data_IF_625562298385
#
_entry.id   IF_625562298385
#
_cell.length_a   1.000
_cell.length_b   1.000
_cell.length_c   1.000
_cell.angle_alpha   90.00
_cell.angle_beta   90.00
_cell.angle_gamma   90.00
#
_symmetry.space_group_name_H-M   'P 1'
#
loop_
_entity.id
_entity.type
_entity.pdbx_description
1 polymer ?
#
# COMPACT_ATOMS: atom_id res chain seq x y z
N UNK A 1 -13.23 20.96 19.97
CA UNK A 1 -11.89 21.44 19.42
C UNK A 1 -10.70 20.49 18.94
N UNK A 2 -10.00 19.29 19.69
CA UNK A 2 -8.95 19.23 19.62
C UNK A 2 -9.50 18.02 18.29
N UNK A 3 -10.61 17.37 18.41
CA UNK A 3 -11.30 16.32 17.33
C UNK A 3 -11.16 17.09 15.76
N UNK A 4 -11.60 18.72 16.00
CA UNK A 4 -12.03 19.11 14.85
C UNK A 4 -10.17 19.40 14.59
N UNK A 5 -9.52 19.90 14.73
CA UNK A 5 -8.43 19.84 14.58
C UNK A 5 -7.86 19.48 13.88
N UNK A 6 -7.70 17.24 13.96
CA UNK A 6 -7.35 16.19 13.39
C UNK A 6 -7.76 16.21 11.96
N UNK A 7 -9.26 16.25 12.23
CA UNK A 7 -10.27 16.71 10.98
C UNK A 7 -9.53 17.47 10.23
N UNK A 8 -9.21 18.28 10.16
CA UNK A 8 -8.95 19.38 9.12
C UNK A 8 -7.42 18.85 8.84
N UNK A 9 -6.57 18.80 9.58
CA UNK A 9 -5.34 18.50 9.00
C UNK A 9 -5.29 17.72 8.30
N UNK A 10 -6.29 16.11 8.72
CA UNK A 10 -6.04 15.22 7.50
C UNK A 10 -6.78 15.32 6.32
N UNK A 11 -7.40 16.38 6.33
CA UNK A 11 -8.11 17.03 4.79
C UNK A 11 -6.97 17.73 4.59
N UNK A 12 -6.24 18.53 4.73
CA UNK A 12 -5.07 19.46 4.19
C UNK A 12 -3.77 18.31 4.08
N UNK A 13 -3.77 17.55 4.84
CA UNK A 13 -2.49 16.54 4.74
C UNK A 13 -2.87 15.57 3.34
N UNK A 14 -4.29 15.28 3.12
CA UNK A 14 -4.54 14.24 2.19
C UNK A 14 -4.47 15.58 0.50
N UNK A 15 -4.31 16.50 0.64
CA UNK A 15 -4.54 17.63 -0.32
C UNK A 15 -3.34 17.52 -0.82
N UNK A 16 -2.52 18.04 0.16
CA UNK A 16 -0.85 17.97 0.12
C UNK A 16 -0.56 16.92 -0.48
N UNK A 17 -0.93 15.70 -0.31
CA UNK A 17 -0.26 14.50 -0.50
C UNK A 17 -0.40 14.40 -2.02
N UNK A 18 -1.71 14.35 -2.13
CA UNK A 18 -1.94 14.35 -3.39
C UNK A 18 -1.71 15.35 -4.72
N UNK A 19 -1.40 16.51 -3.71
CA UNK A 19 -0.28 17.71 -4.90
C UNK A 19 1.20 17.43 -5.14
N UNK A 20 1.20 16.23 -4.48
CA UNK A 20 2.84 16.33 -4.72
C UNK A 20 3.66 15.43 -5.85
N UNK A 21 2.70 14.90 -6.52
CA UNK A 21 2.93 14.85 -7.89
C UNK A 21 2.78 15.71 -9.07
N UNK A 22 2.56 16.92 -9.06
CA UNK A 22 2.42 17.72 -9.76
C UNK A 22 3.51 18.94 -9.21
N UNK A 23 4.34 18.79 -8.21
CA UNK A 23 5.53 19.66 -8.01
C UNK A 23 7.01 18.72 -7.80
N UNK A 24 6.41 17.07 -8.04
CA UNK A 24 7.64 16.27 -8.04
C UNK A 24 7.77 15.44 -9.36
N UNK A 25 9.01 14.94 -9.77
CA UNK A 25 8.99 14.06 -11.43
C UNK A 25 8.08 13.05 -10.81
N UNK A 26 7.60 12.28 -11.86
CA UNK A 26 6.74 11.06 -11.30
C UNK A 26 7.33 10.06 -11.10
N UNK A 27 7.16 9.24 -9.95
CA UNK A 27 7.79 7.97 -9.64
C UNK A 27 7.74 6.70 -9.68
N UNK A 28 8.25 5.78 -10.55
CA UNK A 28 7.93 4.41 -11.07
C UNK A 28 9.00 3.49 -10.65
N UNK A 29 9.66 3.67 -9.98
CA UNK A 29 10.80 2.95 -9.37
C UNK A 29 11.69 3.62 -8.71
N UNK A 30 12.94 3.49 -8.39
CA UNK A 30 14.18 4.02 -8.22
C UNK A 30 15.08 3.96 -9.76
N UNK A 31 15.66 5.10 -10.16
CA UNK A 31 16.48 5.63 -10.97
C UNK A 31 17.53 4.46 -10.75
N UNK A 32 18.09 3.80 -11.46
CA UNK A 32 19.88 3.70 -11.99
C UNK A 32 20.57 4.22 -11.48
N UNK A 33 20.70 5.42 -11.42
CA UNK A 33 21.80 6.81 -10.96
C UNK A 33 21.84 7.12 -9.40
N UNK A 34 20.54 6.60 -8.97
CA UNK A 34 20.07 6.95 -7.18
C UNK A 34 20.78 5.83 -6.22
N UNK A 35 21.03 4.82 -7.02
CA UNK A 35 21.87 3.65 -6.25
C UNK A 35 23.41 3.37 -6.55
N UNK A 36 24.44 2.79 -6.06
CA UNK A 36 25.38 2.39 -5.93
C UNK A 36 25.49 0.63 -7.09
N UNK A 37 24.77 -0.04 -7.25
CA UNK A 37 24.58 -0.86 -8.14
C UNK A 37 23.11 0.10 -8.91
N UNK A 38 22.92 -0.01 -10.08
CA UNK A 38 22.33 0.37 -11.12
C UNK A 38 20.53 -0.61 -11.06
N UNK A 39 19.55 -0.68 -10.84
CA UNK A 39 18.25 -1.26 -10.79
C UNK A 39 17.07 -1.04 -12.22
N UNK A 40 17.63 -1.18 -13.22
CA UNK A 40 16.85 -0.91 -14.72
C UNK A 40 15.27 -1.57 -14.36
N UNK A 41 15.57 -2.79 -14.05
CA UNK A 41 14.30 -3.81 -14.04
C UNK A 41 14.45 -4.37 -13.04
N UNK A 42 14.44 -4.28 -11.84
CA UNK A 42 14.20 -5.25 -10.81
C UNK A 42 12.71 -5.68 -10.89
N UNK A 43 13.44 -7.87 -10.81
CA UNK A 43 12.24 -8.37 -10.88
C UNK A 43 11.00 -8.48 -9.82
N UNK A 44 11.16 -7.82 -8.43
CA UNK A 44 10.36 -7.31 -7.73
C UNK A 44 9.37 -6.42 -7.74
N UNK A 45 9.60 -5.09 -9.02
CA UNK A 45 8.87 -3.95 -8.91
C UNK A 45 8.25 -3.97 -10.43
N UNK A 46 6.63 -4.05 -9.81
CA UNK A 46 5.43 -3.85 -10.85
C UNK A 46 5.72 -3.26 -11.99
N UNK A 47 4.74 -3.65 -13.20
CA UNK A 47 5.12 -3.02 -14.19
C UNK A 47 4.06 -1.52 -14.04
N UNK A 48 5.22 -0.50 -14.63
CA UNK A 48 4.65 1.06 -14.59
C UNK A 48 2.75 1.20 -14.40
N UNK A 49 1.86 0.82 -15.15
CA UNK A 49 0.44 0.88 -15.19
C UNK A 49 0.42 0.71 -13.67
N UNK A 50 1.08 0.15 -13.03
CA UNK A 50 0.33 -0.44 -11.82
C UNK A 50 0.69 0.85 -11.02
N UNK A 51 1.53 1.57 -10.89
CA UNK A 51 1.32 3.08 -10.17
C UNK A 51 0.27 4.25 -10.09
N UNK A 52 -0.40 3.29 -11.74
CA UNK A 52 -1.96 4.10 -11.71
C UNK A 52 -2.66 4.72 -10.56
N UNK A 53 -2.70 3.42 -9.48
CA UNK A 53 -3.76 3.34 -8.71
C UNK A 53 -3.09 4.36 -7.34
N UNK A 54 -2.11 5.02 -7.47
CA UNK A 54 -1.96 6.41 -6.85
C UNK A 54 -3.35 7.46 -7.16
N UNK A 55 -3.80 7.71 -8.31
CA UNK A 55 -4.92 8.40 -8.58
C UNK A 55 -6.21 8.05 -7.89
N UNK A 56 -6.23 6.88 -7.44
CA UNK A 56 -7.60 6.34 -6.85
C UNK A 56 -7.54 6.69 -5.66
N UNK A 57 -6.64 6.48 -5.12
CA UNK A 57 -5.97 6.70 -3.73
C UNK A 57 -6.04 7.95 -3.01
N UNK A 58 -5.33 8.41 -3.70
CA UNK A 58 -5.25 10.15 -3.72
C UNK A 58 -6.26 10.94 -3.37
N UNK A 59 -7.62 10.60 -4.61
CA UNK A 59 -9.07 11.14 -4.63
C UNK A 59 -9.83 10.53 -3.51
N UNK A 60 -9.75 9.18 -3.62
CA UNK A 60 -10.76 8.49 -2.52
C UNK A 60 -10.36 9.05 -0.90
N UNK A 61 -9.05 9.53 -0.59
CA UNK A 61 -8.53 10.10 0.63
C UNK A 61 -8.88 11.32 0.65
N UNK A 62 -9.12 12.39 -0.24
CA UNK A 62 -9.93 13.21 -0.09
C UNK A 62 -10.83 13.33 -0.08
N UNK A 63 -12.30 12.46 -0.44
CA UNK A 63 -13.24 12.80 -0.71
C UNK A 63 -13.26 11.78 1.12
N UNK A 64 -12.65 11.06 1.63
CA UNK A 64 -12.46 10.55 2.72
C UNK A 64 -12.44 11.57 3.82
N UNK A 65 -11.70 12.45 3.36
CA UNK A 65 -11.02 13.28 4.65
C UNK A 65 -11.96 14.43 4.45
N UNK A 66 -12.90 15.10 3.70
CA UNK A 66 -13.55 15.87 3.56
C UNK A 66 -14.97 15.65 4.24
N UNK A 67 -15.40 14.37 3.96
CA UNK A 67 -16.36 13.07 4.31
C UNK A 67 -16.40 13.48 6.06
N UNK A 68 -15.67 13.58 6.51
CA UNK A 68 -14.54 12.78 7.90
C UNK A 68 -14.87 14.31 8.59
N UNK A 69 -14.70 15.25 8.08
CA UNK A 69 -15.00 16.79 8.39
C UNK A 69 -16.18 17.31 8.40
N UNK A 70 -16.49 17.15 7.04
CA UNK A 70 -17.85 17.56 7.52
C UNK A 70 -19.20 16.55 8.23
N UNK A 71 -19.33 15.25 8.47
CA UNK A 71 -20.17 14.75 9.03
C UNK A 71 -19.70 13.81 10.09
N UNK A 72 -18.54 13.94 10.05
CA UNK A 72 -17.70 13.14 11.15
C UNK A 72 -16.48 14.01 12.26
N UNK A 73 -16.92 15.08 12.16
CA UNK A 73 -15.75 15.77 12.96
C UNK A 73 -15.43 15.40 14.63
N UNK A 74 -16.58 15.50 14.80
CA UNK A 74 -16.42 14.88 16.87
C UNK A 74 -16.26 14.01 16.98
N UNK A 75 -17.07 12.60 15.72
CA UNK A 75 -16.84 11.58 16.32
C UNK A 75 -15.60 10.62 16.67
N UNK A 76 -15.54 9.96 17.61
CA UNK A 76 -14.56 9.18 18.30
C UNK A 76 -13.74 8.13 17.86
N UNK A 77 -14.80 7.32 17.08
CA UNK A 77 -13.95 6.16 16.10
C UNK A 77 -13.44 6.93 14.85
N UNK A 78 -14.20 8.41 14.34
CA UNK A 78 -12.85 8.60 13.41
C UNK A 78 -11.51 9.08 14.35
N UNK A 79 -12.00 9.69 15.26
CA UNK A 79 -10.69 9.94 15.61
C UNK A 79 -9.54 8.99 16.20
N UNK A 80 -10.13 8.00 15.97
CA UNK A 80 -8.32 6.42 16.72
C UNK A 80 -8.29 6.39 15.39
N UNK A 81 -8.99 6.78 14.09
CA UNK A 81 -8.25 6.49 13.05
C UNK A 81 -7.62 7.43 12.00
N UNK A 82 -7.76 8.39 12.90
CA UNK A 82 -6.81 10.07 11.93
C UNK A 82 -5.14 9.78 12.70
N UNK A 83 -5.63 9.64 13.98
CA UNK A 83 -3.94 9.61 14.77
C UNK A 83 -2.69 8.96 14.07
N UNK A 84 -3.28 8.15 13.31
CA UNK A 84 -2.32 6.80 13.07
C UNK A 84 -2.06 7.43 10.99
N UNK A 85 -3.39 7.83 10.46
CA UNK A 85 -3.30 8.30 9.07
C UNK A 85 -2.86 9.43 8.96
N UNK A 86 -2.81 10.29 10.28
CA UNK A 86 -2.01 11.64 9.75
C UNK A 86 -0.29 11.45 10.01
N UNK A 87 -0.19 10.37 10.74
CA UNK A 87 1.60 10.18 10.50
C UNK A 87 1.91 9.47 9.30
N UNK A 88 0.98 8.57 8.60
CA UNK A 88 1.33 7.89 7.02
C UNK A 88 0.97 9.65 5.96
N UNK A 89 0.06 10.06 6.21
CA UNK A 89 -0.12 11.26 5.18
C UNK A 89 0.97 12.08 5.30
N UNK A 90 1.25 12.70 6.93
CA UNK A 90 2.75 13.66 6.77
C UNK A 90 3.95 13.21 6.37
N UNK A 91 4.51 12.13 6.64
CA UNK A 91 5.51 11.23 6.07
C UNK A 91 5.60 11.13 4.22
N UNK A 92 4.04 11.12 3.78
CA UNK A 92 3.90 10.97 2.33
C UNK A 92 3.81 12.17 1.57
N UNK A 93 3.38 13.46 2.08
CA UNK A 93 3.24 14.94 1.70
C UNK A 93 5.01 14.67 0.86
N UNK A 94 6.05 14.92 1.50
CA UNK A 94 7.30 14.62 0.98
C UNK A 94 8.18 13.63 0.68
N UNK A 95 7.45 12.54 0.64
CA UNK A 95 7.99 11.15 0.37
C UNK A 95 8.44 11.10 -1.46
N UNK A 96 7.64 11.67 -2.01
CA UNK A 96 7.55 11.43 -3.41
C UNK A 96 9.24 12.16 -4.02
N UNK A 97 9.48 13.39 -3.41
CA UNK A 97 10.26 14.23 -3.34
C UNK A 97 11.81 13.16 -2.50
N UNK A 98 11.55 12.79 -1.94
CA UNK A 98 12.78 12.29 -1.07
C UNK A 98 13.13 10.82 -2.16
N UNK A 99 12.33 10.47 -2.51
CA UNK A 99 11.92 9.20 -3.72
C UNK A 99 12.65 9.01 -4.65
N UNK A 100 12.66 10.74 -5.37
CA UNK A 100 13.61 11.03 -6.41
C UNK A 100 14.82 10.81 -5.61
N UNK A 101 15.03 11.31 -4.45
CA UNK A 101 16.66 11.85 -3.96
C UNK A 101 17.49 10.69 -3.44
N UNK A 102 16.56 9.81 -2.90
CA UNK A 102 17.48 8.93 -1.82
C UNK A 102 16.48 7.76 -1.60
N UNK A 103 16.89 6.46 -2.69
CA UNK A 103 16.24 5.02 -2.21
C UNK A 103 15.88 4.93 -0.80
N UNK A 104 17.00 4.52 -0.18
CA UNK A 104 17.39 4.11 1.47
C UNK A 104 16.37 5.33 2.29
N UNK A 105 16.18 6.64 2.47
CA UNK A 105 15.43 7.46 2.99
C UNK A 105 13.90 6.93 2.62
N UNK A 106 13.74 6.68 1.45
CA UNK A 106 12.19 6.24 0.69
C UNK A 106 11.76 5.07 1.34
N UNK A 107 12.63 4.37 1.62
CA UNK A 107 12.25 2.78 2.13
C UNK A 107 12.17 3.05 3.43
N UNK A 108 12.95 3.68 4.41
CA UNK A 108 12.29 3.76 5.38
C UNK A 108 11.36 4.62 5.62
N UNK A 109 11.03 5.57 4.91
CA UNK A 109 9.56 6.31 5.07
C UNK A 109 8.11 5.66 4.56
N UNK A 110 8.34 4.58 3.75
CA UNK A 110 7.18 3.95 3.08
C UNK A 110 6.90 2.94 4.12
N UNK A 111 7.64 2.24 5.22
CA UNK A 111 7.66 1.47 5.83
C UNK A 111 6.99 2.24 7.05
N UNK A 112 7.25 3.46 7.62
CA UNK A 112 6.83 4.28 8.20
C UNK A 112 5.16 4.79 8.05
N UNK A 113 5.10 5.04 6.68
CA UNK A 113 3.38 5.61 5.95
C UNK A 113 2.92 3.94 5.98
N UNK A 114 3.25 2.86 5.62
CA UNK A 114 2.88 1.31 5.62
C UNK A 114 2.01 0.84 6.91
N UNK A 115 3.13 0.95 8.41
CA UNK A 115 2.75 1.25 9.59
C UNK A 115 1.46 2.25 10.21
N UNK A 116 1.32 2.96 9.86
CA UNK A 116 0.66 4.32 10.32
C UNK A 116 -0.45 3.95 9.26
N UNK A 117 -0.78 3.41 8.23
CA UNK A 117 -1.78 2.93 7.76
C UNK A 117 -2.50 1.90 7.79
N UNK A 118 -1.52 1.27 8.18
CA UNK A 118 -1.75 -0.63 8.78
C UNK A 118 -2.94 -0.06 10.12
N UNK A 119 -1.94 0.53 11.05
CA UNK A 119 -2.21 1.15 12.37
C UNK A 119 -3.68 1.90 12.42
N UNK A 120 -4.22 2.73 11.38
CA UNK A 120 -5.30 3.52 10.76
C UNK A 120 -6.22 2.66 10.78
N UNK A 121 -6.19 1.45 9.51
CA UNK A 121 -7.13 0.24 8.99
C UNK A 121 -7.89 -0.71 10.26
N UNK A 122 -6.80 -1.27 10.88
CA UNK A 122 -7.34 -1.70 12.02
C UNK A 122 -7.74 -0.91 13.24
N UNK A 123 -7.89 -0.11 13.06
CA UNK A 123 -9.01 0.98 14.04
C UNK A 123 -9.96 1.28 13.62
N UNK A 124 -10.85 0.81 12.17
CA UNK A 124 -11.48 1.45 11.73
C UNK A 124 -12.86 0.67 11.65
N UNK A 125 -14.12 1.49 12.25
CA UNK A 125 -15.59 1.05 12.51
C UNK A 125 -16.20 0.37 11.48
N UNK A 126 -16.95 -0.54 12.30
CA UNK A 126 -17.73 -1.46 11.00
C UNK A 126 -18.68 -0.25 10.60
N UNK A 127 -19.23 0.67 10.28
CA UNK A 127 -19.71 1.69 10.10
C UNK A 127 -19.02 2.36 8.73
N UNK A 128 -19.69 3.02 7.67
CA UNK A 128 -18.63 4.02 7.23
C UNK A 128 -17.80 3.82 6.10
N UNK A 129 -18.13 2.33 5.57
CA UNK A 129 -16.47 1.20 4.76
C UNK A 129 -16.57 2.00 3.33
N UNK A 130 -17.45 2.77 3.29
CA UNK A 130 -16.80 3.34 1.94
C UNK A 130 -16.32 4.73 1.93
N UNK A 131 -16.70 5.32 3.02
CA UNK A 131 -15.79 6.69 3.01
C UNK A 131 -14.86 6.68 4.03
N UNK A 132 -14.60 6.18 4.89
CA UNK A 132 -12.99 5.17 5.83
C UNK A 132 -12.53 4.03 5.98
N UNK A 133 -13.09 2.88 5.34
CA UNK A 133 -12.74 1.79 6.06
C UNK A 133 -11.74 1.63 4.78
N UNK A 134 -12.72 1.78 3.51
CA UNK A 134 -12.14 1.15 2.20
C UNK A 134 -11.05 2.10 1.50
N UNK A 135 -11.34 3.47 1.70
CA UNK A 135 -10.22 4.42 1.01
C UNK A 135 -8.67 4.24 2.42
N UNK A 136 -9.16 3.70 3.44
CA UNK A 136 -7.81 3.49 4.06
C UNK A 136 -7.21 2.40 4.07
N UNK A 137 -8.34 1.04 3.72
CA UNK A 137 -7.94 -0.18 3.13
C UNK A 137 -6.55 0.01 2.06
N UNK A 138 -7.73 0.63 1.16
CA UNK A 138 -6.19 0.86 -0.76
C UNK A 138 -5.26 1.44 -0.29
N UNK A 139 -5.24 2.30 0.80
CA UNK A 139 -3.83 3.49 0.87
C UNK A 139 -3.02 2.14 1.48
N UNK A 140 -3.44 1.09 2.93
CA UNK A 140 -2.52 0.54 3.32
C UNK A 140 -1.94 -1.14 2.56
N UNK A 141 -2.69 -1.14 1.70
CA UNK A 141 -2.50 -2.54 1.29
C UNK A 141 -1.35 -1.97 0.37
N UNK A 142 -1.53 -1.18 -0.99
CA UNK A 142 -0.79 -0.29 -1.93
C UNK A 142 0.64 -0.34 -0.91
N UNK A 143 0.56 0.79 0.30
CA UNK A 143 1.89 0.53 0.82
C UNK A 143 2.48 -0.45 1.48
N UNK A 144 1.53 -1.58 1.82
CA UNK A 144 2.07 -2.83 1.84
C UNK A 144 3.24 -3.58 0.64
N UNK A 145 2.59 -3.65 -0.08
CA UNK A 145 3.47 -3.98 -1.74
C UNK A 145 4.62 -3.33 -1.72
N UNK A 146 4.14 -1.65 -1.71
CA UNK A 146 5.17 -1.08 -1.83
C UNK A 146 6.52 -0.89 -1.14
N UNK A 147 6.50 -0.91 0.31
CA UNK A 147 7.15 -1.32 1.20
C UNK A 147 8.41 -2.31 1.09
N UNK A 148 8.26 -3.51 0.70
CA UNK A 148 8.77 -4.69 0.33
C UNK A 148 9.84 -4.64 -1.16
N UNK A 149 8.79 -3.87 -2.19
CA UNK A 149 9.33 -3.24 -3.74
C UNK A 149 10.37 -2.92 -3.01
N UNK A 150 9.99 -1.45 -2.46
CA UNK A 150 11.04 -0.71 -2.38
C UNK A 150 12.45 -1.27 -1.48
N UNK A 151 12.16 -1.99 -0.36
CA UNK A 151 13.19 -2.64 0.67
C UNK A 151 13.97 -3.61 -0.87
N UNK A 152 13.91 -4.83 -1.57
CA UNK A 152 14.36 -5.05 -2.30
C UNK A 152 15.01 -4.92 -3.69
N UNK A 153 14.28 -3.45 -4.11
CA UNK A 153 14.84 -2.39 -4.89
C UNK A 153 16.21 -1.94 -4.38
N UNK A 154 16.36 -1.26 -2.93
CA UNK A 154 17.20 -0.83 -2.57
C UNK A 154 18.25 -1.79 -1.83
N UNK A 155 17.84 -2.60 -1.70
CA UNK A 155 19.10 -4.11 -0.99
C UNK A 155 19.74 -4.09 -2.23
N UNK A 156 18.73 -4.58 -3.35
CA UNK A 156 19.46 -5.06 -4.54
C UNK A 156 20.98 -3.49 -5.18
N UNK A 157 20.53 -2.69 -4.85
CA UNK A 157 21.14 -1.50 -5.32
C UNK A 157 22.21 -0.84 -4.42
N UNK A 158 22.66 -1.85 -3.29
CA UNK A 158 23.62 -1.24 -2.35
C UNK A 158 24.31 -2.40 -2.41
N UNK A 159 23.80 -3.52 -3.28
CA UNK A 159 24.89 -4.51 -3.40
C UNK A 159 24.89 -5.77 -2.60
N UNK A 160 23.51 -5.96 -1.84
CA UNK A 160 23.40 -6.65 -0.60
C UNK A 160 23.64 -8.28 -1.45
N UNK A 161 23.88 -8.94 -0.57
CA UNK A 161 24.36 -10.35 -0.86
C UNK A 161 23.37 -11.39 -1.86
N UNK A 162 22.29 -11.10 -2.06
CA UNK A 162 21.25 -11.67 -3.27
C UNK A 162 20.89 -11.73 -4.32
N UNK A 163 21.62 -9.97 -4.92
CA UNK A 163 21.40 -9.57 -6.10
C UNK A 163 20.05 -8.99 -6.76
N UNK A 164 19.20 -8.32 -7.15
CA UNK A 164 18.11 -8.15 -7.97
C UNK A 164 16.80 -9.52 -7.65
N UNK A 165 16.97 -10.27 -8.55
CA UNK A 165 16.55 -11.67 -8.79
C UNK A 165 16.21 -12.18 -7.20
N UNK A 166 17.53 -12.43 -6.70
CA UNK A 166 17.35 -13.20 -5.14
C UNK A 166 16.57 -12.61 -3.96
N UNK A 167 16.86 -11.08 -3.99
CA UNK A 167 16.27 -10.17 -3.22
C UNK A 167 14.47 -10.02 -3.87
N UNK A 168 14.13 -10.52 -4.64
CA UNK A 168 12.60 -10.82 -5.07
C UNK A 168 12.23 -12.04 -4.60
N UNK A 169 13.20 -13.00 -4.37
CA UNK A 169 12.45 -14.37 -3.59
C UNK A 169 12.29 -13.75 -2.61
N UNK A 170 13.29 -13.05 -1.42
CA UNK A 170 12.67 -12.84 -0.25
C UNK A 170 11.80 -11.65 -0.17
N UNK A 171 12.09 -10.73 -1.07
CA UNK A 171 10.80 -9.31 -0.46
C UNK A 171 9.39 -9.91 -0.28
N UNK A 172 9.39 -10.31 -2.03
CA UNK A 172 7.65 -10.99 -2.25
C UNK A 172 7.47 -11.95 -1.15
N UNK A 173 8.10 -13.06 -0.86
CA UNK A 173 7.25 -13.75 0.47
C UNK A 173 7.05 -13.17 1.49
N UNK A 174 7.40 -12.07 2.05
CA UNK A 174 7.49 -11.12 3.02
C UNK A 174 6.47 -10.20 3.34
N UNK A 175 6.19 -9.46 1.70
CA UNK A 175 5.18 -8.89 1.60
C UNK A 175 3.67 -9.65 1.85
N UNK A 176 4.31 -10.98 0.98
CA UNK A 176 2.72 -11.74 0.88
C UNK A 176 2.25 -12.50 2.55
N UNK A 177 3.43 -12.40 3.52
CA UNK A 177 3.17 -12.84 4.68
C UNK A 177 2.75 -11.96 5.45
N UNK A 178 3.01 -10.36 5.26
CA UNK A 178 2.61 -9.46 5.88
C UNK A 178 0.92 -8.72 5.28
N UNK A 179 1.19 -9.17 3.96
CA UNK A 179 -0.12 -8.98 3.51
C UNK A 179 -1.40 -10.17 4.09
N UNK A 180 -1.19 -11.34 4.25
CA UNK A 180 -1.48 -12.11 4.92
C UNK A 180 -2.07 -12.33 6.29
N UNK A 181 -1.18 -11.67 7.00
CA UNK A 181 -1.34 -11.33 8.23
C UNK A 181 -2.47 -10.44 8.58
N UNK A 182 -2.50 -8.95 8.27
CA UNK A 182 -3.45 -8.15 7.56
C UNK A 182 -4.72 -8.48 7.38
N UNK A 183 -4.78 -9.15 6.54
CA UNK A 183 -6.09 -9.57 5.59
C UNK A 183 -6.80 -10.28 5.98
N UNK A 184 -6.04 -11.35 7.18
CA UNK A 184 -6.64 -12.56 7.57
C UNK A 184 -7.57 -11.74 9.27
N UNK A 185 -7.80 -10.48 9.47
CA UNK A 185 -8.05 -10.02 10.71
C UNK A 185 -9.38 -9.99 10.56
N UNK A 186 -10.32 -9.98 10.75
CA UNK A 186 -11.98 -10.10 10.60
C UNK A 186 -12.29 -8.70 9.93
N UNK A 187 -11.96 -7.26 10.59
CA UNK A 187 -12.12 -6.34 10.72
C UNK A 187 -11.55 -5.20 9.27
N UNK A 188 -11.06 -6.34 8.43
CA UNK A 188 -10.30 -5.32 7.37
C UNK A 188 -10.72 -5.80 6.11
N UNK A 189 -11.00 -4.32 5.54
CA UNK A 189 -11.31 -4.11 4.26
C UNK A 189 -10.83 -4.63 3.33
N UNK A 190 -11.54 -5.56 2.18
CA UNK A 190 -11.45 -6.26 1.24
C UNK A 190 -10.41 -5.35 0.38
N UNK A 191 -10.90 -3.85 -0.18
CA UNK A 191 -9.61 -2.86 -0.77
C UNK A 191 -8.26 -2.92 -0.21
N UNK A 192 -8.06 -3.49 0.94
CA UNK A 192 -6.70 -3.64 1.73
C UNK A 192 -5.98 -4.95 0.11
N UNK A 193 -6.73 -5.86 0.45
CA UNK A 193 -6.17 -7.22 -0.29
C UNK A 193 -6.56 -6.96 -1.84
N UNK A 194 -7.40 -5.82 -2.48
CA UNK A 194 -7.22 -5.60 -3.83
C UNK A 194 -6.41 -4.47 -3.87
N UNK A 195 -5.92 -3.84 -3.40
CA UNK A 195 -4.30 -3.48 -3.66
C UNK A 195 -2.95 -3.81 -3.73
N UNK A 196 -3.32 -5.03 -2.72
CA UNK A 196 -2.21 -6.35 -2.87
C UNK A 196 -1.93 -7.25 -3.92
N UNK A 197 -3.54 -6.87 -4.52
CA UNK A 197 -3.43 -7.90 -5.68
C UNK A 197 -3.22 -6.95 -7.06
N UNK A 198 -3.67 -6.22 -6.88
CA UNK A 198 -3.51 -4.88 -7.91
C UNK A 198 -1.65 -4.72 -8.26
N UNK A 199 -0.78 -4.57 -7.14
CA UNK A 199 0.53 -4.75 -7.09
C UNK A 199 0.95 -5.80 -7.51
N UNK A 200 0.28 -7.50 -7.11
CA UNK A 200 0.95 -8.67 -7.69
C UNK A 200 0.80 -8.72 -8.98
N UNK A 201 -0.25 -8.34 -9.47
CA UNK A 201 -0.55 -8.53 -10.66
C UNK A 201 0.18 -7.77 -11.64
N UNK A 202 0.87 -6.19 -11.86
CA UNK A 202 2.23 -5.68 -12.19
C UNK A 202 3.24 -6.22 -11.71
N UNK A 203 3.87 -7.13 -10.91
CA UNK A 203 4.62 -7.73 -10.91
C UNK A 203 4.64 -8.97 -11.40
N UNK A 204 3.49 -9.69 -11.42
CA UNK A 204 3.25 -10.94 -12.43
C UNK A 204 3.23 -10.53 -13.65
N UNK A 205 2.93 -9.62 -14.27
CA UNK A 205 2.59 -8.99 -16.22
C UNK A 205 4.32 -8.59 -16.77
N UNK A 206 4.65 -8.37 -15.74
CA UNK A 206 6.15 -7.87 -15.72
C UNK A 206 7.14 -8.65 -15.98
N UNK A 207 6.73 -9.80 -15.16
CA UNK A 207 7.71 -11.37 -15.21
C UNK A 207 7.59 -12.44 -16.21
N UNK A 208 6.10 -11.86 -16.67
CA UNK A 208 5.66 -13.42 -17.50
C UNK A 208 6.17 -13.75 -18.84
N UNK A 209 6.95 -12.42 -19.36
CA UNK A 209 7.57 -12.52 -21.02
C UNK A 209 8.46 -13.46 -20.99
N UNK A 210 8.87 -14.53 -21.78
CA UNK A 210 10.22 -14.88 -22.12
C UNK A 210 11.48 -14.41 -22.06
N UNK A 211 12.59 -14.74 -21.06
CA UNK A 211 13.66 -14.48 -20.92
C UNK A 211 13.81 -13.14 -19.85
N UNK A 212 12.50 -12.97 -18.85
CA UNK A 212 12.65 -12.24 -17.57
C UNK A 212 12.59 -13.10 -16.31
N UNK A 213 11.88 -13.45 -15.35
CA UNK A 213 11.94 -13.91 -14.34
C UNK A 213 10.60 -14.80 -13.98
N UNK A 214 10.19 -15.91 -14.92
CA UNK A 214 8.69 -16.38 -14.58
C UNK A 214 8.60 -17.44 -13.15
N UNK A 215 9.44 -17.39 -12.54
CA UNK A 215 9.01 -18.05 -11.12
C UNK A 215 8.89 -17.10 -10.26
N UNK A 216 9.12 -15.83 -10.33
CA UNK A 216 8.84 -14.03 -9.72
C UNK A 216 6.72 -14.57 -10.22
N UNK A 217 7.13 -14.44 -11.50
CA UNK A 217 5.97 -14.39 -11.84
C UNK A 217 4.40 -15.18 -11.46
N UNK A 218 5.10 -16.54 -11.57
CA UNK A 218 4.22 -17.69 -10.93
C UNK A 218 4.28 -17.45 -9.23
N UNK A 219 5.30 -16.79 -8.27
CA UNK A 219 5.21 -16.84 -7.21
C UNK A 219 3.95 -15.73 -6.86
N UNK A 220 3.90 -14.75 -7.83
CA UNK A 220 3.46 -13.55 -7.44
C UNK A 220 1.48 -13.74 -7.97
N UNK A 221 1.52 -14.93 -8.75
CA UNK A 221 0.08 -15.80 -9.44
C UNK A 221 -0.13 -16.37 -7.88
N UNK A 222 0.73 -17.23 -7.35
CA UNK A 222 -0.40 -18.11 -6.20
C UNK A 222 0.02 -16.99 -5.17
N UNK A 223 0.49 -15.84 -4.77
CA UNK A 223 -0.22 -14.74 -3.95
C UNK A 223 -1.27 -14.01 -4.46
N UNK A 224 -1.49 -13.47 -5.60
CA UNK A 224 -2.85 -13.39 -5.95
C UNK A 224 -4.01 -14.16 -5.30
N UNK A 225 -3.76 -15.65 -5.67
CA UNK A 225 -4.96 -16.72 -5.08
C UNK A 225 -4.93 -16.71 -3.90
N UNK A 226 -3.71 -16.83 -3.15
CA UNK A 226 -3.58 -16.46 -1.82
C UNK A 226 -4.59 -15.08 -0.80
N UNK A 227 -4.66 -14.41 -1.19
CA UNK A 227 -4.73 -13.00 -1.27
C UNK A 227 -6.56 -12.89 -1.39
N UNK A 228 -6.97 -13.45 -2.54
CA UNK A 228 -8.31 -13.66 -3.22
C UNK A 228 -8.62 -14.51 -2.48
N UNK A 229 -8.59 -16.20 -1.60
CA UNK A 229 -9.35 -16.55 -0.95
C UNK A 229 -9.36 -16.01 0.45
N UNK A 230 -8.70 -15.08 0.73
CA UNK A 230 -8.56 -14.36 2.54
C UNK A 230 -10.30 -13.57 2.31
N UNK A 231 -9.84 -12.63 1.08
CA UNK A 231 -11.00 -12.01 0.81
C UNK A 231 -12.53 -12.64 0.87
N UNK A 232 -12.51 -13.44 0.13
CA UNK A 232 -13.65 -14.57 0.21
C UNK A 232 -13.79 -15.75 0.99
N UNK A 233 -13.10 -15.85 2.02
CA UNK A 233 -13.65 -16.37 3.09
C UNK A 233 -14.34 -16.24 4.27
N UNK A 234 -14.94 -15.32 4.23
CA UNK A 234 -16.17 -14.75 5.42
C UNK A 234 -17.31 -14.79 4.62
N UNK A 235 -17.58 -14.36 3.56
CA UNK A 235 -18.57 -14.50 2.56
C UNK A 235 -18.59 -16.54 2.40
N UNK A 236 -17.78 -17.09 2.23
CA UNK A 236 -17.68 -19.17 2.28
C UNK A 236 -18.49 -19.57 3.83
N UNK A 237 -17.93 -19.14 4.78
CA UNK A 237 -18.30 -19.31 6.02
C UNK A 237 -19.79 -18.79 6.05
N UNK A 238 -20.45 -17.75 5.87
CA UNK A 238 -21.59 -17.29 5.69
C UNK A 238 -22.64 -18.45 5.22
N UNK A 239 -22.27 -18.61 3.83
CA UNK A 239 -22.70 -19.25 2.65
C UNK A 239 -23.07 -20.48 3.21
N UNK A 240 -22.25 -21.23 3.99
CA UNK A 240 -21.88 -22.60 4.36
C UNK A 240 -23.09 -22.99 5.78
N UNK A 241 -23.08 -21.64 6.77
CA UNK A 241 -23.79 -21.66 7.76
C UNK A 241 -25.36 -21.63 7.21
N UNK A 242 -25.79 -20.98 6.39
CA UNK A 242 -27.30 -20.65 6.02
C UNK A 242 -27.80 -22.01 5.45
N UNK A 243 -26.95 -23.00 4.93
CA UNK A 243 -27.18 -24.33 4.27
C UNK A 243 -27.65 -25.18 5.01
N UNK A 244 -27.00 -25.09 6.41
CA UNK A 244 -27.55 -26.28 7.59
C UNK A 244 -28.33 -25.84 9.02
N UNK A 245 -29.08 -24.78 8.67
CA UNK A 245 -29.67 -24.29 8.82
C UNK A 245 -31.00 -23.85 8.47
#
# INVERSE_FOLDING_TARGET
MRRTITAWATLLLAVAFAAAPFVTEPFQGYDGNQLPVPQDSPPIQPAGWAFSIWGIIYLWLIVSAAFGLKSRGDDPEWEKVRGPLLIALAVGVPWLAVANESALLATVMIFLMAGGAIAALLRTPIFDRWTLRHPVGLFAGWLTAASFVSLGATAAGYGLVLGPTGWAWVCLPLALLVAAAVQSRPQVSPAYGIAVIWALTGIMVKNAPAGASPGIATLALLGILLIAALILRPLATRLLARREG
#
